data_IF_736521659072
#
_entry.id   IF_736521659072
#
_cell.length_a   1.000
_cell.length_b   1.000
_cell.length_c   1.000
_cell.angle_alpha   90.00
_cell.angle_beta   90.00
_cell.angle_gamma   90.00
#
_symmetry.space_group_name_H-M   'P 1'
#
loop_
_entity.id
_entity.type
_entity.pdbx_description
1 polymer ?
#
# COMPACT_ATOMS: atom_id res chain seq x y z
N UNK A 1 -47.61 19.79 -1.81
CA UNK A 1 -46.43 19.89 -2.94
C UNK A 1 -45.30 18.66 -2.37
N UNK A 2 -45.27 18.13 -4.02
CA UNK A 2 -44.76 17.01 -3.40
C UNK A 2 -42.99 17.01 -3.99
N UNK A 3 -42.08 16.35 -3.07
CA UNK A 3 -40.91 16.56 -3.27
C UNK A 3 -39.96 16.10 -4.80
N UNK A 4 -39.33 16.48 -5.61
CA UNK A 4 -39.21 15.97 -7.32
C UNK A 4 -38.08 15.21 -7.06
N UNK A 5 -38.04 13.52 -7.17
CA UNK A 5 -37.19 12.98 -7.34
C UNK A 5 -35.66 13.66 -8.02
N UNK A 6 -34.66 13.85 -7.72
CA UNK A 6 -33.64 14.08 -8.58
C UNK A 6 -32.99 13.13 -8.73
N UNK A 7 -32.81 12.45 -10.40
CA UNK A 7 -32.56 11.32 -11.45
C UNK A 7 -30.78 10.91 -10.70
N UNK A 8 -30.80 9.76 -10.39
CA UNK A 8 -29.76 8.83 -9.85
C UNK A 8 -28.75 9.24 -10.95
N UNK A 9 -27.62 9.43 -10.49
CA UNK A 9 -26.07 9.37 -11.55
C UNK A 9 -26.33 7.96 -12.25
N UNK A 10 -25.82 7.73 -13.50
CA UNK A 10 -26.10 6.34 -13.71
C UNK A 10 -24.24 5.95 -13.52
N UNK A 11 -23.92 5.40 -12.63
CA UNK A 11 -22.69 4.98 -12.37
C UNK A 11 -22.21 3.94 -13.61
N UNK A 12 -21.02 4.68 -14.08
CA UNK A 12 -20.78 4.31 -15.01
C UNK A 12 -19.93 2.82 -14.56
N UNK A 13 -20.81 1.80 -15.27
CA UNK A 13 -20.11 0.50 -14.58
C UNK A 13 -18.39 0.46 -14.83
N UNK A 14 -18.05 0.01 -13.47
CA UNK A 14 -16.61 -0.39 -13.33
C UNK A 14 -16.43 -1.62 -13.91
N UNK A 15 -15.67 -1.42 -15.25
CA UNK A 15 -15.20 -2.24 -16.20
C UNK A 15 -13.95 -3.50 -15.25
N UNK A 16 -14.73 -4.50 -15.19
CA UNK A 16 -13.99 -5.70 -14.13
C UNK A 16 -12.13 -5.71 -14.49
N UNK A 17 -11.94 -5.41 -16.02
CA UNK A 17 -10.91 -5.20 -16.13
C UNK A 17 -9.77 -4.28 -15.74
N UNK A 18 -10.47 -3.15 -14.91
CA UNK A 18 -9.88 -1.89 -14.22
C UNK A 18 -9.83 -2.23 -12.81
N UNK A 19 -10.67 -3.23 -12.52
CA UNK A 19 -10.67 -3.79 -10.63
C UNK A 19 -9.19 -4.84 -10.84
N UNK A 20 -8.90 -5.48 -11.44
CA UNK A 20 -8.04 -6.69 -11.25
C UNK A 20 -7.22 -6.09 -12.44
N UNK A 21 -5.97 -5.49 -11.39
CA UNK A 21 -4.72 -5.00 -11.75
C UNK A 21 -3.38 -5.62 -11.28
N UNK A 22 -2.39 -5.91 -11.70
CA UNK A 22 -1.38 -6.85 -11.32
C UNK A 22 -0.07 -5.36 -11.74
N UNK A 23 0.23 -4.97 -11.08
CA UNK A 23 1.78 -3.94 -11.29
C UNK A 23 3.02 -4.91 -10.45
N UNK A 24 4.57 -4.44 -11.25
CA UNK A 24 5.32 -4.75 -10.24
C UNK A 24 6.08 -3.30 -9.95
N UNK A 25 6.36 -3.06 -8.80
CA UNK A 25 7.13 -1.55 -8.04
C UNK A 25 8.14 -1.70 -7.60
N UNK A 26 9.32 -0.71 -7.51
CA UNK A 26 10.19 -0.99 -6.62
C UNK A 26 9.94 0.31 -5.10
N UNK A 27 10.02 -0.03 -4.33
CA UNK A 27 9.70 0.86 -3.30
C UNK A 27 11.11 1.55 -2.87
N UNK A 28 11.12 2.37 -2.55
CA UNK A 28 12.90 3.33 -1.58
C UNK A 28 11.83 3.56 -0.68
N UNK A 29 12.61 2.20 0.24
CA UNK A 29 12.53 2.42 1.61
C UNK A 29 13.12 3.27 2.12
N UNK A 30 14.47 3.16 2.06
CA UNK A 30 15.93 4.07 2.71
C UNK A 30 15.12 5.62 2.86
N UNK A 31 14.54 6.36 1.71
CA UNK A 31 13.96 7.26 1.97
C UNK A 31 13.14 7.62 3.14
N UNK A 32 11.97 6.52 3.32
CA UNK A 32 10.82 6.68 4.02
C UNK A 32 10.95 6.07 5.37
N UNK A 33 12.27 6.12 5.36
CA UNK A 33 12.79 5.14 7.02
C UNK A 33 13.55 6.29 7.29
N UNK A 34 13.72 7.25 7.20
CA UNK A 34 15.22 8.44 7.41
C UNK A 34 14.66 8.68 8.42
N UNK A 35 15.51 9.03 9.19
CA UNK A 35 15.14 9.80 10.90
C UNK A 35 14.59 9.43 11.42
N UNK A 36 14.45 7.53 11.27
CA UNK A 36 13.18 6.71 12.18
C UNK A 36 14.03 6.13 13.23
N UNK A 37 14.05 6.25 14.84
CA UNK A 37 14.63 5.30 15.12
C UNK A 37 14.93 3.63 15.32
N UNK A 38 15.84 3.47 15.95
CA UNK A 38 16.26 2.38 14.99
C UNK A 38 15.55 0.88 15.62
N UNK A 39 15.01 0.81 16.55
CA UNK A 39 13.84 -0.05 17.19
C UNK A 39 12.94 0.23 16.53
N UNK A 40 13.12 1.18 15.47
CA UNK A 40 11.27 1.35 15.29
C UNK A 40 11.03 1.16 13.22
N UNK A 41 12.38 0.62 13.05
CA UNK A 41 12.66 1.13 11.28
C UNK A 41 12.38 -0.41 10.79
N UNK A 42 12.28 -1.14 10.64
CA UNK A 42 11.40 -2.97 10.29
C UNK A 42 9.77 -2.40 10.39
N UNK A 43 9.41 -2.22 11.75
CA UNK A 43 8.14 -2.24 11.76
C UNK A 43 7.43 -0.57 10.41
N UNK A 44 8.42 0.07 10.92
CA UNK A 44 7.85 1.27 10.00
C UNK A 44 8.08 1.58 8.58
N UNK A 45 8.58 0.19 8.01
CA UNK A 45 9.24 -0.35 6.72
C UNK A 45 7.76 -0.97 6.69
N UNK A 46 7.47 -1.47 6.93
CA UNK A 46 6.18 -2.22 6.81
C UNK A 46 5.03 -1.52 6.71
N UNK A 47 5.07 -0.66 7.81
CA UNK A 47 3.77 0.29 7.50
C UNK A 47 3.66 1.31 6.06
N UNK A 48 4.49 1.70 5.82
CA UNK A 48 5.12 2.76 5.06
C UNK A 48 4.53 1.83 3.40
N UNK A 49 5.03 0.20 3.28
CA UNK A 49 4.62 -0.72 2.02
C UNK A 49 2.83 -0.60 2.33
N UNK A 50 2.72 -0.72 3.12
CA UNK A 50 1.26 -0.69 3.17
C UNK A 50 0.57 0.89 2.99
N UNK A 51 1.27 1.57 3.19
CA UNK A 51 0.77 2.98 2.71
C UNK A 51 0.87 3.26 1.29
N UNK A 52 2.13 3.02 0.53
CA UNK A 52 2.39 2.55 -0.82
C UNK A 52 1.04 1.84 -1.33
N UNK A 53 0.81 0.69 -1.09
CA UNK A 53 0.25 -0.34 -1.87
C UNK A 53 -1.33 0.51 -1.27
N UNK A 54 -1.86 1.11 -0.63
CA UNK A 54 -2.83 2.02 -0.85
C UNK A 54 -3.29 2.83 -1.25
N UNK A 55 -2.02 3.74 -1.55
CA UNK A 55 -1.91 5.26 -2.40
C UNK A 55 -2.20 5.11 -3.92
N UNK A 56 -1.26 3.33 -4.41
CA UNK A 56 -1.15 3.23 -5.57
C UNK A 56 -2.23 2.39 -5.98
N UNK A 57 -2.71 1.68 -5.23
CA UNK A 57 -3.99 0.07 -6.15
C UNK A 57 -5.60 1.32 -5.38
N UNK A 58 -5.15 2.40 -4.44
CA UNK A 58 -6.74 2.77 -4.18
C UNK A 58 -7.31 1.81 -3.26
N UNK A 59 -6.65 0.83 -2.79
CA UNK A 59 -7.66 -0.10 -1.79
C UNK A 59 -7.39 -0.16 -0.43
N UNK A 60 -8.40 -0.04 0.03
CA UNK A 60 -8.51 -0.08 1.92
C UNK A 60 -7.31 -1.17 2.50
N UNK A 61 -8.33 -2.72 2.09
CA UNK A 61 -7.29 -3.79 2.57
C UNK A 61 -6.14 -3.89 1.45
N UNK A 62 -5.38 -4.21 2.39
CA UNK A 62 -3.72 -4.31 1.93
C UNK A 62 -3.07 -5.57 2.94
N UNK A 63 -2.63 -6.78 2.75
CA UNK A 63 -2.39 -7.75 2.84
C UNK A 63 -1.36 -8.07 2.42
N UNK A 64 -0.11 -8.55 3.50
CA UNK A 64 1.55 -8.69 3.27
C UNK A 64 1.52 -9.41 3.47
N UNK A 65 2.32 -10.25 2.47
CA UNK A 65 2.79 -11.79 2.23
C UNK A 65 4.12 -12.10 3.15
N UNK A 66 3.84 -13.05 3.86
CA UNK A 66 4.90 -13.80 4.61
C UNK A 66 6.12 -13.79 4.26
N UNK A 67 6.37 -13.98 2.63
CA UNK A 67 7.54 -14.15 2.39
C UNK A 67 8.57 -12.39 2.28
N UNK A 68 7.23 -11.49 2.00
CA UNK A 68 7.55 -10.14 2.08
C UNK A 68 7.77 -9.44 3.35
N UNK A 69 7.12 -10.12 4.37
CA UNK A 69 7.69 -9.67 6.09
C UNK A 69 9.00 -10.51 6.33
N UNK A 70 9.83 -11.62 5.87
CA UNK A 70 10.19 -12.31 6.48
C UNK A 70 11.76 -11.29 5.50
N UNK A 71 11.98 -11.02 4.34
CA UNK A 71 13.00 -10.05 3.50
C UNK A 71 12.82 -8.75 4.38
N UNK A 72 11.98 -8.33 4.86
CA UNK A 72 11.97 -7.02 5.13
C UNK A 72 12.37 -6.67 6.86
N UNK A 73 12.55 -7.96 7.01
CA UNK A 73 13.09 -8.58 8.47
C UNK A 73 14.54 -9.38 8.05
N UNK A 74 14.81 -9.63 7.52
CA UNK A 74 15.98 -10.48 6.93
C UNK A 74 17.53 -10.32 7.90
N UNK A 75 17.27 -8.92 7.86
CA UNK A 75 18.57 -7.63 8.45
C UNK A 75 18.34 -7.25 10.23
N UNK A 76 17.09 -8.26 10.67
CA UNK A 76 16.95 -7.58 11.86
C UNK A 76 16.33 -6.57 12.41
N UNK A 77 16.14 -5.67 13.13
CA UNK A 77 14.88 -4.51 13.37
C UNK A 77 15.36 -3.17 12.87
N UNK A 78 16.64 -2.95 12.81
CA UNK A 78 17.78 -2.15 12.77
C UNK A 78 18.13 -1.69 11.03
N UNK A 79 18.11 -2.82 10.34
CA UNK A 79 18.94 -2.84 9.28
C UNK A 79 17.69 -3.38 8.05
N UNK A 80 16.57 -2.51 7.93
CA UNK A 80 15.71 -2.80 6.80
C UNK A 80 16.36 -2.94 5.61
N UNK A 81 15.89 -3.29 4.81
CA UNK A 81 15.97 -3.36 3.09
C UNK A 81 15.86 -1.63 2.58
N UNK A 82 16.87 -1.45 2.25
CA UNK A 82 16.99 -0.02 1.60
C UNK A 82 16.08 0.20 0.32
N UNK A 83 15.64 -1.11 -0.71
CA UNK A 83 14.75 -0.99 -1.59
C UNK A 83 14.43 -1.92 -1.74
N UNK A 84 12.73 -2.75 -1.79
CA UNK A 84 12.11 -3.81 -2.19
C UNK A 84 11.71 -3.93 -3.76
N UNK A 85 11.73 -4.66 -4.69
CA UNK A 85 10.57 -5.31 -5.76
C UNK A 85 9.69 -5.91 -4.85
#
# INVERSE_FOLDING_TARGET
MAPAKKGGEKKKGRSAINEVVTREYTINIHKRIHGVGFKKRAPRALKEIRKFAMKEMGTPDVRIDTRLNKAVWAKGIRYAPAALR
#
